data_IF_020918812313
#
_entry.id   IF_020918812313
#
_cell.length_a   1.000
_cell.length_b   1.000
_cell.length_c   1.000
_cell.angle_alpha   90.00
_cell.angle_beta   90.00
_cell.angle_gamma   90.00
#
_symmetry.space_group_name_H-M   'P 1'
#
loop_
_entity.id
_entity.type
_entity.pdbx_description
1 polymer ?
#
# COMPACT_ATOMS: atom_id res chain seq x y z
N UNK A 1 -0.71 -27.01 17.44
CA UNK A 1 -1.51 -26.36 17.01
C UNK A 1 -1.66 -24.70 17.11
N UNK A 2 -0.55 -23.75 16.16
CA UNK A 2 -0.24 -22.53 17.07
C UNK A 2 -1.33 -21.42 16.57
N UNK A 3 -1.25 -21.02 17.34
CA UNK A 3 -2.63 -19.35 17.26
C UNK A 3 -1.72 -18.57 16.65
N UNK A 4 -2.23 -17.70 15.62
CA UNK A 4 -2.25 -16.60 14.59
C UNK A 4 -2.67 -15.83 15.13
N UNK A 5 -2.48 -14.37 15.43
CA UNK A 5 -3.66 -13.21 15.57
C UNK A 5 -2.92 -12.08 14.46
N UNK A 6 -3.44 -11.79 13.66
CA UNK A 6 -3.08 -11.11 12.34
C UNK A 6 -4.20 -9.23 12.70
N UNK A 7 -3.12 -7.97 12.94
CA UNK A 7 -3.56 -6.58 13.15
C UNK A 7 -3.30 -6.25 12.12
N UNK A 8 -4.43 -5.73 11.50
CA UNK A 8 -4.70 -4.32 10.21
C UNK A 8 -5.58 -2.91 9.99
N UNK A 9 -4.84 -2.25 9.44
CA UNK A 9 -6.67 -1.35 9.58
C UNK A 9 -7.55 -1.68 8.99
N UNK A 10 -7.36 -2.14 7.60
CA UNK A 10 -8.77 -2.88 6.50
C UNK A 10 -8.20 -4.68 6.45
N UNK A 11 -9.53 -5.13 6.47
CA UNK A 11 -9.74 -6.75 5.34
C UNK A 11 -9.50 -6.34 3.89
N UNK A 12 -9.40 -5.09 3.19
CA UNK A 12 -9.56 -5.44 2.51
C UNK A 12 -8.47 -3.89 1.16
N UNK A 13 -8.29 -4.06 0.24
CA UNK A 13 -7.52 -3.49 -0.56
C UNK A 13 -5.96 -4.15 -0.40
N UNK A 14 -4.74 -3.82 -0.61
CA UNK A 14 -4.06 -4.00 -0.75
C UNK A 14 -2.91 -4.85 0.34
N UNK A 15 -3.12 -3.84 1.36
CA UNK A 15 -2.67 -4.55 2.49
C UNK A 15 -3.37 -5.51 3.26
N UNK A 16 -4.65 -5.23 3.37
CA UNK A 16 -5.63 -6.22 4.30
C UNK A 16 -5.84 -7.51 3.34
N UNK A 17 -5.92 -7.48 1.67
CA UNK A 17 -5.72 -8.38 1.21
C UNK A 17 -4.86 -9.67 1.48
N UNK A 18 -3.37 -9.23 1.43
CA UNK A 18 -2.11 -9.79 1.82
C UNK A 18 -2.77 -10.21 3.53
N UNK A 19 -3.01 -9.76 4.03
CA UNK A 19 -3.18 -10.20 5.58
C UNK A 19 -4.66 -11.55 5.64
N UNK A 20 -5.55 -10.93 5.14
CA UNK A 20 -6.72 -11.95 5.05
C UNK A 20 -6.88 -13.40 3.90
N UNK A 21 -5.37 -13.48 2.75
CA UNK A 21 -4.94 -14.19 2.48
C UNK A 21 -4.06 -15.39 3.04
N UNK A 22 -2.96 -14.28 3.48
CA UNK A 22 -2.09 -15.43 5.51
C UNK A 22 -3.23 -15.90 5.91
N UNK A 23 -4.10 -15.47 6.30
CA UNK A 23 -5.06 -15.76 7.73
C UNK A 23 -5.77 -16.80 7.17
N UNK A 24 -6.44 -16.90 5.74
CA UNK A 24 -6.87 -18.23 5.16
C UNK A 24 -6.08 -19.49 5.08
N UNK A 25 -4.66 -19.06 4.48
CA UNK A 25 -4.21 -20.31 3.93
C UNK A 25 -3.88 -20.85 5.26
N UNK A 26 -3.61 -20.08 6.60
CA UNK A 26 -3.31 -20.29 7.91
C UNK A 26 -4.50 -21.85 8.80
N UNK A 27 -5.68 -21.14 8.16
CA UNK A 27 -6.61 -21.71 8.56
C UNK A 27 -7.18 -23.12 7.17
N UNK A 28 -6.42 -22.99 6.39
CA UNK A 28 -6.80 -24.34 4.91
C UNK A 28 -5.32 -25.25 5.59
N UNK A 29 -4.62 -24.63 6.78
CA UNK A 29 -3.53 -25.39 6.83
C UNK A 29 -3.86 -26.51 8.09
N UNK A 30 -4.97 -25.85 8.76
CA UNK A 30 -5.29 -26.27 9.85
C UNK A 30 -4.92 -26.13 11.18
N UNK A 31 -4.07 -24.73 11.29
CA UNK A 31 -3.62 -23.67 12.62
C UNK A 31 -4.95 -22.87 12.49
N UNK A 32 -5.03 -22.58 14.10
CA UNK A 32 -5.54 -21.37 14.64
C UNK A 32 -5.54 -19.67 14.06
N UNK A 33 -6.20 -19.26 13.37
CA UNK A 33 -5.79 -17.73 12.96
C UNK A 33 -6.98 -17.04 12.90
N UNK A 34 -6.79 -16.02 13.21
CA UNK A 34 -7.78 -14.73 14.07
C UNK A 34 -7.45 -13.40 13.09
N UNK A 35 -8.36 -12.95 12.61
CA UNK A 35 -7.88 -11.59 12.08
C UNK A 35 -8.32 -10.59 12.85
N UNK A 36 -7.87 -9.47 12.74
CA UNK A 36 -8.32 -8.20 13.68
C UNK A 36 -8.27 -7.09 12.84
N UNK A 37 -9.14 -6.36 12.45
CA UNK A 37 -8.96 -5.03 12.08
C UNK A 37 -9.85 -3.87 12.51
N UNK A 38 -9.32 -2.08 12.02
CA UNK A 38 -10.29 -1.25 12.63
C UNK A 38 -11.18 -0.64 11.55
N UNK A 39 -11.00 -0.90 10.57
CA UNK A 39 -11.86 0.07 9.85
C UNK A 39 -12.50 -1.20 8.52
N UNK A 40 -13.29 -0.46 7.84
CA UNK A 40 -14.15 -1.30 6.73
C UNK A 40 -15.10 -1.97 6.85
N UNK A 41 -15.12 -3.22 6.51
CA UNK A 41 -16.68 -4.08 6.42
C UNK A 41 -16.64 -4.52 8.03
N UNK A 42 -17.86 -5.44 8.06
CA UNK A 42 -18.12 -5.76 10.06
C UNK A 42 -16.85 -7.45 9.48
N UNK A 43 -16.99 -8.24 10.61
CA UNK A 43 -16.51 -9.39 10.74
C UNK A 43 -17.67 -10.41 10.12
N UNK A 44 -17.19 -11.25 9.07
CA UNK A 44 -17.86 -12.30 8.29
C UNK A 44 -17.60 -13.69 9.36
N UNK A 45 -16.65 -14.03 9.58
CA UNK A 45 -16.42 -15.09 10.71
C UNK A 45 -16.39 -14.98 11.86
N UNK A 46 -16.16 -15.97 13.00
CA UNK A 46 -16.11 -16.12 13.84
C UNK A 46 -14.40 -15.99 14.46
N UNK A 47 -13.35 -16.54 13.85
CA UNK A 47 -12.19 -15.53 13.76
C UNK A 47 -11.98 -14.62 13.49
N UNK A 48 -12.83 -13.51 13.01
CA UNK A 48 -12.80 -12.26 12.64
C UNK A 48 -13.20 -11.31 13.46
N UNK A 49 -12.49 -9.95 13.47
CA UNK A 49 -13.31 -8.87 14.66
C UNK A 49 -12.59 -7.99 13.84
N UNK A 50 -14.00 -6.63 13.77
CA UNK A 50 -13.86 -5.43 13.63
C UNK A 50 -14.12 -5.07 14.81
N UNK A 51 -12.35 -4.19 15.45
CA UNK A 51 -12.51 -4.08 16.94
C UNK A 51 -12.91 -2.50 16.98
N UNK A 52 -12.70 -1.55 16.10
CA UNK A 52 -12.36 -0.04 16.36
C UNK A 52 -14.12 0.21 15.60
N UNK A 53 -14.99 1.35 16.48
CA UNK A 53 -16.09 2.09 15.85
C UNK A 53 -15.72 3.05 15.07
N UNK A 54 -16.88 3.72 13.84
CA UNK A 54 -16.81 4.50 12.92
C UNK A 54 -16.89 5.67 14.05
N UNK A 55 -17.20 5.96 15.27
CA UNK A 55 -17.06 7.06 15.91
C UNK A 55 -15.78 7.00 16.56
N UNK A 56 -15.12 5.99 16.78
CA UNK A 56 -13.95 6.17 17.80
C UNK A 56 -12.60 6.27 16.44
N UNK A 57 -12.74 5.82 15.90
CA UNK A 57 -12.33 6.31 14.24
C UNK A 57 -12.12 8.08 14.05
N UNK A 58 -13.46 8.69 13.96
CA UNK A 58 -13.33 9.68 13.24
C UNK A 58 -12.88 10.64 14.42
N UNK A 59 -13.12 10.16 15.73
CA UNK A 59 -12.50 10.67 16.89
C UNK A 59 -10.77 11.30 16.76
N UNK A 60 -10.51 9.38 16.50
CA UNK A 60 -9.20 9.75 16.46
C UNK A 60 -8.52 10.75 15.14
N UNK A 61 -8.61 10.73 13.79
CA UNK A 61 -8.62 11.30 12.97
C UNK A 61 -8.84 13.01 13.35
N UNK A 62 -9.73 13.09 13.75
CA UNK A 62 -9.86 14.59 14.57
C UNK A 62 -8.57 14.95 15.92
N UNK A 63 -8.77 14.49 16.30
CA UNK A 63 -7.22 14.45 17.35
C UNK A 63 -5.68 14.39 17.04
N UNK A 64 -5.89 13.20 15.77
CA UNK A 64 -5.10 13.51 15.12
C UNK A 64 -4.33 14.62 14.45
N UNK A 65 -5.53 14.70 13.37
CA UNK A 65 -5.06 16.60 12.73
C UNK A 65 -4.81 17.56 13.86
N UNK A 66 -5.20 17.66 15.25
CA UNK A 66 -4.68 18.83 15.78
C UNK A 66 -3.68 18.56 16.31
N UNK A 67 -3.21 17.09 16.57
CA UNK A 67 -2.37 17.33 17.75
C UNK A 67 -1.35 16.32 16.33
N UNK A 68 -0.89 15.89 15.68
CA UNK A 68 -0.19 14.86 15.29
C UNK A 68 0.04 13.30 15.81
N UNK A 69 -0.41 13.38 16.68
CA UNK A 69 -0.28 12.13 17.02
C UNK A 69 -0.90 10.81 16.99
N UNK A 70 -0.34 10.26 15.85
CA UNK A 70 -1.38 9.41 14.73
C UNK A 70 -0.34 7.97 15.70
N UNK A 71 -2.00 6.99 16.17
CA UNK A 71 -0.60 5.89 16.30
C UNK A 71 -1.08 6.17 17.71
N UNK A 72 -1.55 7.16 18.38
CA UNK A 72 -1.51 7.65 19.97
C UNK A 72 -2.91 7.77 20.68
N UNK A 73 -3.93 7.62 19.66
CA UNK A 73 -5.09 7.52 20.35
C UNK A 73 -5.93 6.58 20.76
N UNK A 74 -7.36 6.05 20.47
CA UNK A 74 -7.71 4.69 20.34
C UNK A 74 -7.61 4.07 20.85
N UNK A 75 -7.57 4.46 22.68
CA UNK A 75 -7.18 3.57 23.57
C UNK A 75 -8.52 2.53 24.01
N UNK A 76 -9.69 2.98 24.05
CA UNK A 76 -10.85 1.85 24.23
C UNK A 76 -10.86 1.00 23.23
N UNK A 77 -10.89 1.02 21.91
CA UNK A 77 -10.44 0.17 20.76
C UNK A 77 -9.22 -0.45 21.07
N UNK A 78 -8.23 -0.09 21.61
CA UNK A 78 -7.32 -0.76 22.00
C UNK A 78 -7.06 -1.78 22.87
N UNK A 79 -8.05 -1.74 24.10
CA UNK A 79 -8.53 -2.24 25.12
C UNK A 79 -9.47 -3.37 25.11
N UNK A 80 -9.93 -3.47 23.77
CA UNK A 80 -11.06 -4.27 23.77
C UNK A 80 -10.46 -5.49 22.87
N UNK A 81 -9.15 -4.90 22.17
CA UNK A 81 -8.42 -5.61 21.40
C UNK A 81 -7.32 -6.72 21.86
N UNK A 82 -7.14 -5.74 23.16
CA UNK A 82 -6.21 -6.39 24.16
C UNK A 82 -6.46 -7.64 25.17
N UNK A 83 -8.06 -7.35 25.35
CA UNK A 83 -8.80 -8.32 25.94
C UNK A 83 -9.04 -9.56 25.16
N UNK A 84 -9.32 -9.35 24.03
CA UNK A 84 -9.63 -10.63 22.93
C UNK A 84 -7.72 -10.85 22.65
N UNK A 85 -7.11 -10.26 22.52
CA UNK A 85 -5.58 -11.11 22.61
C UNK A 85 -5.62 -11.93 23.65
N UNK A 86 -5.26 -11.64 24.94
CA UNK A 86 -5.64 -12.30 26.45
C UNK A 86 -6.51 -13.37 26.24
N UNK A 87 -7.44 -13.49 25.58
CA UNK A 87 -8.64 -14.78 26.02
C UNK A 87 -8.11 -15.57 24.88
N UNK A 88 -7.53 -15.73 22.92
CA UNK A 88 -7.11 -16.11 22.85
C UNK A 88 -5.91 -16.93 22.47
N UNK A 89 -4.73 -16.05 23.29
CA UNK A 89 -3.47 -16.16 23.85
C UNK A 89 -2.35 -16.50 22.82
N UNK A 90 -2.29 -16.17 21.37
CA UNK A 90 -1.63 -16.21 20.32
C UNK A 90 -0.20 -16.38 20.99
N UNK A 91 0.13 -17.52 19.91
CA UNK A 91 2.05 -17.92 19.92
C UNK A 91 2.29 -16.68 19.17
N UNK A 92 1.82 -16.37 17.86
CA UNK A 92 2.06 -15.40 17.30
C UNK A 92 1.48 -14.38 16.92
N UNK A 93 1.90 -13.07 17.06
CA UNK A 93 0.95 -11.61 16.85
C UNK A 93 1.85 -11.26 15.07
N UNK A 94 0.60 -10.79 14.49
CA UNK A 94 1.35 -10.47 12.97
C UNK A 94 0.91 -9.48 12.70
N UNK A 95 1.36 -7.91 12.48
CA UNK A 95 1.50 -6.73 12.59
C UNK A 95 1.28 -6.54 11.03
N UNK A 96 0.62 -5.61 10.67
CA UNK A 96 0.66 -4.79 9.02
C UNK A 96 0.67 -3.35 9.59
N UNK A 97 -0.17 -2.37 8.47
CA UNK A 97 -0.28 -1.48 9.32
C UNK A 97 -0.98 -0.88 10.32
N UNK A 98 -0.17 -0.41 11.56
CA UNK A 98 -0.35 0.08 12.72
C UNK A 98 -1.11 1.90 12.96
N UNK A 99 -1.13 2.12 11.34
CA UNK A 99 -1.38 3.64 10.89
C UNK A 99 -2.78 3.75 10.71
N UNK A 100 -3.57 4.26 10.88
CA UNK A 100 -4.93 4.31 10.30
C UNK A 100 -6.11 4.74 11.47
N UNK A 101 -5.75 5.14 12.75
CA UNK A 101 -6.61 6.11 13.55
C UNK A 101 -7.74 4.76 13.96
N UNK A 102 -6.96 4.13 14.35
CA UNK A 102 -7.94 3.01 14.89
C UNK A 102 -7.10 1.91 15.84
N UNK A 103 -5.67 1.88 16.38
CA UNK A 103 -5.15 1.66 17.38
C UNK A 103 -4.12 2.51 18.02
N UNK A 104 -3.59 2.17 19.39
CA UNK A 104 -3.01 2.81 20.13
C UNK A 104 -1.87 1.63 20.39
N UNK A 105 -0.54 2.61 20.23
CA UNK A 105 0.28 1.80 19.36
C UNK A 105 1.88 1.31 20.82
N UNK A 106 0.94 2.24 21.78
CA UNK A 106 2.07 2.34 23.11
C UNK A 106 1.25 1.24 24.04
N UNK A 107 0.15 0.96 24.13
CA UNK A 107 -0.61 -0.15 24.83
C UNK A 107 -0.66 -1.25 23.87
N UNK A 108 -0.18 -1.64 22.71
CA UNK A 108 -0.35 -2.83 22.27
C UNK A 108 1.59 -3.01 22.26
N UNK A 109 2.07 -2.23 21.93
CA UNK A 109 3.41 -2.64 22.33
C UNK A 109 3.84 -2.91 23.80
N UNK A 110 3.35 -1.85 24.31
CA UNK A 110 3.85 -2.60 26.12
C UNK A 110 2.99 -3.77 26.57
N UNK A 111 1.92 -4.42 25.94
CA UNK A 111 1.04 -5.59 26.00
C UNK A 111 1.91 -6.86 25.25
N UNK A 112 2.47 -6.24 24.07
CA UNK A 112 3.55 -7.39 23.26
C UNK A 112 4.74 -7.58 24.08
N UNK A 113 5.32 -6.44 24.99
CA UNK A 113 6.48 -6.72 25.66
C UNK A 113 6.21 -7.57 26.51
N UNK A 114 5.10 -7.46 27.32
CA UNK A 114 4.81 -8.54 28.41
C UNK A 114 4.55 -9.90 28.02
N UNK A 115 4.54 -10.27 27.20
CA UNK A 115 3.36 -11.47 26.76
C UNK A 115 5.23 -12.32 26.08
N UNK A 116 4.54 -13.89 25.99
CA UNK A 116 5.73 -14.50 25.45
C UNK A 116 5.36 -15.19 23.97
N UNK A 117 4.79 -13.94 23.21
CA UNK A 117 4.81 -14.30 21.89
C UNK A 117 5.83 -13.99 20.79
N UNK A 118 5.45 -14.71 19.78
CA UNK A 118 6.52 -14.07 18.68
C UNK A 118 6.11 -13.02 18.30
N UNK A 119 6.50 -11.88 17.53
CA UNK A 119 6.09 -11.00 16.36
C UNK A 119 6.26 -11.12 15.53
N UNK A 120 5.85 -10.57 14.15
CA UNK A 120 5.73 -10.89 13.21
C UNK A 120 5.30 -9.07 12.75
N UNK A 121 6.11 -8.41 12.29
CA UNK A 121 5.48 -7.04 11.70
C UNK A 121 5.96 -7.22 10.16
N UNK A 122 4.82 -7.13 9.32
CA UNK A 122 5.05 -6.63 7.64
C UNK A 122 5.21 -5.44 7.55
N UNK A 123 6.15 -4.55 7.17
CA UNK A 123 5.95 -3.15 6.88
C UNK A 123 5.36 -2.81 5.64
N UNK A 124 4.10 -2.04 5.39
CA UNK A 124 3.65 -1.97 4.01
C UNK A 124 4.53 -0.40 3.38
N UNK A 125 4.49 0.31 4.25
CA UNK A 125 6.04 1.64 4.47
C UNK A 125 6.68 2.10 5.00
N UNK A 126 6.85 3.20 4.96
CA UNK A 126 7.48 3.55 5.90
C UNK A 126 7.61 4.36 7.24
N UNK A 127 6.48 4.26 7.62
CA UNK A 127 5.63 4.85 8.47
C UNK A 127 6.22 4.45 10.06
N UNK A 128 6.43 3.11 10.39
CA UNK A 128 7.07 2.71 10.99
C UNK A 128 7.91 2.98 11.97
N UNK A 129 9.51 4.09 11.49
CA UNK A 129 10.42 4.43 11.42
C UNK A 129 10.53 5.74 11.30
N UNK A 130 9.31 6.78 10.52
CA UNK A 130 9.67 7.84 10.43
C UNK A 130 8.97 8.71 12.00
N UNK A 131 8.89 10.22 11.72
CA UNK A 131 7.98 10.79 12.94
C UNK A 131 6.24 10.98 12.46
N UNK A 132 6.43 10.86 11.16
CA UNK A 132 4.98 10.87 10.89
C UNK A 132 4.66 10.32 9.31
N UNK A 133 5.06 10.37 8.19
CA UNK A 133 5.00 10.19 6.76
C UNK A 133 5.38 8.92 6.19
N UNK A 134 4.46 8.01 5.95
CA UNK A 134 4.70 7.03 4.99
C UNK A 134 5.15 6.66 4.19
N UNK A 135 5.61 8.23 3.70
CA UNK A 135 6.47 8.21 2.52
C UNK A 135 7.14 9.32 2.52
N UNK A 136 8.74 9.44 1.83
CA UNK A 136 9.25 10.67 1.77
C UNK A 136 10.76 10.49 1.45
N UNK A 137 10.55 9.67 0.09
CA UNK A 137 12.31 9.30 -0.95
C UNK A 137 11.43 10.36 -2.22
N UNK A 138 10.50 10.37 -2.66
CA UNK A 138 10.51 11.48 -3.62
C UNK A 138 10.98 13.15 -3.03
N UNK A 139 10.41 13.44 -1.72
CA UNK A 139 11.15 14.94 -0.97
C UNK A 139 12.73 14.52 -0.45
N UNK A 140 13.35 13.56 -1.05
CA UNK A 140 14.51 13.81 -0.59
C UNK A 140 15.09 13.70 1.06
N UNK A 141 13.96 13.48 1.84
CA UNK A 141 13.77 13.28 3.25
C UNK A 141 14.50 12.60 3.73
N UNK A 142 15.71 12.95 4.89
CA UNK A 142 17.20 12.34 5.48
C UNK A 142 16.76 12.32 7.01
N UNK A 143 15.92 13.12 7.29
CA UNK A 143 15.84 13.24 8.33
C UNK A 143 15.42 11.88 9.84
N UNK A 144 14.72 10.78 8.82
CA UNK A 144 14.36 9.53 10.02
C UNK A 144 15.50 8.91 10.26
N UNK A 145 16.81 9.00 9.60
CA UNK A 145 17.51 8.41 10.15
C UNK A 145 18.10 8.55 11.53
N UNK A 146 17.65 9.56 11.86
CA UNK A 146 18.56 9.97 13.25
C UNK A 146 17.37 11.23 14.11
N UNK A 147 16.29 11.65 13.29
CA UNK A 147 15.56 12.32 14.03
C UNK A 147 14.26 12.66 13.31
N UNK A 148 13.25 13.37 13.50
CA UNK A 148 12.17 14.10 12.37
C UNK A 148 11.94 14.81 13.56
N UNK A 149 12.76 16.03 13.04
CA UNK A 149 11.78 17.58 13.39
C UNK A 149 11.30 17.98 12.29
N UNK A 150 9.77 18.01 13.16
CA UNK A 150 8.83 18.90 12.32
C UNK A 150 8.54 19.93 12.54
N UNK A 151 9.46 20.92 12.77
CA UNK A 151 9.80 22.48 11.75
C UNK A 151 9.61 22.49 10.77
N UNK A 152 9.74 23.92 10.40
CA UNK A 152 9.42 24.41 8.86
C UNK A 152 9.95 23.40 8.34
N UNK A 153 10.66 22.76 8.17
CA UNK A 153 11.94 21.58 7.61
C UNK A 153 10.79 20.50 7.33
N UNK A 154 9.77 20.35 7.56
CA UNK A 154 8.96 18.84 7.32
C UNK A 154 8.08 18.91 6.08
N UNK A 155 8.05 18.32 4.54
CA UNK A 155 8.02 18.49 3.56
C UNK A 155 6.02 17.92 3.34
N UNK A 156 6.38 16.79 4.38
CA UNK A 156 5.24 15.85 4.89
C UNK A 156 4.20 16.03 5.15
N UNK A 157 3.71 17.00 5.95
CA UNK A 157 2.59 18.09 6.81
C UNK A 157 1.74 17.66 6.26
N UNK A 158 1.78 17.88 5.29
CA UNK A 158 0.19 17.93 4.29
C UNK A 158 -0.37 16.67 3.65
N UNK A 159 0.61 16.20 3.78
CA UNK A 159 0.58 14.30 3.00
C UNK A 159 -0.23 13.56 4.22
N UNK A 160 -0.38 12.06 3.45
CA UNK A 160 -0.80 11.26 4.66
C UNK A 160 0.39 11.00 5.49
N UNK A 161 -0.48 11.19 7.16
CA UNK A 161 -1.06 11.09 7.56
C UNK A 161 -1.38 12.81 7.64
N UNK A 162 -2.17 13.39 7.27
CA UNK A 162 -2.52 15.14 7.74
C UNK A 162 -2.79 15.35 8.63
N UNK A 163 -1.67 16.68 9.40
CA UNK A 163 -1.63 17.28 10.20
C UNK A 163 -1.48 18.47 10.40
N UNK A 164 -2.38 19.22 10.78
CA UNK A 164 -1.69 20.55 11.83
C UNK A 164 -0.41 20.87 13.12
N UNK A 165 -0.39 20.14 13.35
CA UNK A 165 0.80 20.45 14.17
C UNK A 165 2.16 20.40 13.71
N UNK A 166 2.90 21.13 13.83
CA UNK A 166 4.50 21.82 13.37
C UNK A 166 5.27 21.16 14.17
N UNK A 167 4.73 20.51 15.21
CA UNK A 167 5.77 20.14 16.24
C UNK A 167 5.99 18.67 17.09
N UNK A 168 4.89 17.59 16.26
CA UNK A 168 4.57 16.20 16.86
C UNK A 168 5.71 15.30 16.24
N UNK A 169 6.34 15.64 15.36
CA UNK A 169 7.17 14.53 14.21
C UNK A 169 8.37 14.39 15.13
N UNK A 170 9.09 15.27 16.14
CA UNK A 170 10.26 15.02 16.65
C UNK A 170 9.40 14.17 17.99
N UNK A 171 8.61 13.93 18.72
CA UNK A 171 7.95 13.78 19.98
C UNK A 171 7.11 11.92 19.31
N UNK A 172 6.38 12.19 17.83
CA UNK A 172 6.05 10.55 17.35
C UNK A 172 7.47 9.89 17.17
N UNK A 173 8.12 10.63 16.69
CA UNK A 173 9.86 9.98 16.88
C UNK A 173 10.69 9.60 17.77
N UNK A 174 10.08 9.98 18.81
CA UNK A 174 11.09 9.89 19.88
C UNK A 174 10.12 8.63 20.63
N UNK A 175 8.91 8.36 20.63
CA UNK A 175 7.99 7.78 21.36
C UNK A 175 7.93 6.46 20.49
N UNK A 176 7.60 6.12 19.10
CA UNK A 176 7.96 5.17 17.83
C UNK A 176 9.63 4.59 18.31
N UNK A 177 10.37 5.17 18.21
CA UNK A 177 11.38 4.53 19.01
C UNK A 177 12.08 4.00 20.20
N UNK A 178 11.33 4.24 21.12
CA UNK A 178 11.28 3.38 22.34
C UNK A 178 10.27 2.12 22.34
N UNK A 179 8.72 2.79 21.85
CA UNK A 179 8.04 1.65 21.94
C UNK A 179 8.16 0.44 21.23
N UNK A 180 8.58 0.58 20.00
CA UNK A 180 9.05 -0.82 18.68
C UNK A 180 10.41 -1.07 18.82
N UNK A 181 10.82 -0.90 19.93
CA UNK A 181 12.34 -1.67 20.37
C UNK A 181 12.22 -2.28 21.79
N UNK A 182 10.31 -2.11 22.37
CA UNK A 182 10.50 -3.20 23.63
C UNK A 182 10.65 -4.57 23.59
N UNK A 183 10.03 -4.85 22.39
CA UNK A 183 10.01 -6.57 22.40
C UNK A 183 11.33 -7.08 21.20
N UNK A 184 12.24 -7.83 21.87
CA UNK A 184 13.52 -8.64 21.68
C UNK A 184 13.42 -8.74 20.91
N UNK A 185 14.68 -8.60 20.39
CA UNK A 185 15.33 -9.26 18.79
C UNK A 185 14.77 -10.91 18.53
N UNK A 186 15.32 -11.47 18.94
CA UNK A 186 14.54 -12.88 19.25
C UNK A 186 13.00 -13.31 19.24
N UNK A 187 11.98 -12.52 19.33
CA UNK A 187 11.03 -12.66 19.62
C UNK A 187 10.65 -11.98 18.43
N UNK A 188 10.65 -10.83 17.66
CA UNK A 188 10.11 -10.05 16.80
C UNK A 188 11.19 -10.26 15.26
N UNK A 189 10.90 -10.13 14.37
CA UNK A 189 10.86 -9.66 13.30
C UNK A 189 10.11 -9.06 12.33
N UNK A 190 10.75 -8.45 11.47
CA UNK A 190 10.44 -7.21 10.30
C UNK A 190 10.57 -8.10 9.01
N UNK A 191 9.52 -7.89 8.47
CA UNK A 191 8.97 -8.34 7.22
C UNK A 191 8.65 -7.06 5.99
N UNK A 192 9.74 -7.23 4.76
CA UNK A 192 9.26 -6.30 3.55
C UNK A 192 9.29 -7.25 2.12
N UNK A 193 8.14 -6.22 1.99
CA UNK A 193 7.66 -6.34 0.84
C UNK A 193 9.10 -6.44 -0.41
N UNK A 194 10.04 -5.64 -0.42
CA UNK A 194 10.95 -5.31 -1.03
C UNK A 194 12.43 -5.17 -0.35
N UNK A 195 13.22 -5.80 -1.02
CA UNK A 195 14.59 -5.22 -0.76
C UNK A 195 14.98 -4.16 -0.42
N UNK A 196 14.47 -3.03 -1.33
CA UNK A 196 14.39 -1.40 -1.26
C UNK A 196 14.01 -1.20 -0.06
N UNK A 197 12.88 -1.53 0.94
CA UNK A 197 12.49 -1.16 2.02
C UNK A 197 13.22 -1.71 3.21
N UNK A 198 13.38 -3.27 3.03
CA UNK A 198 13.96 -3.75 3.89
C UNK A 198 15.92 -3.49 4.43
N UNK A 199 16.23 -2.19 3.13
CA UNK A 199 17.67 -1.63 2.96
C UNK A 199 17.10 -0.19 3.58
N UNK A 200 15.86 0.31 3.62
CA UNK A 200 15.56 1.85 4.47
C UNK A 200 15.47 1.72 6.05
N UNK A 201 14.86 0.11 6.23
CA UNK A 201 14.78 -0.28 7.73
C UNK A 201 16.24 -0.90 8.11
N UNK A 202 17.03 -1.10 7.64
CA UNK A 202 18.22 -1.46 7.83
C UNK A 202 18.92 0.04 8.57
N UNK A 203 18.81 1.20 7.87
CA UNK A 203 19.36 2.17 7.99
C UNK A 203 18.24 3.42 9.23
N UNK A 204 17.55 2.48 9.93
CA UNK A 204 16.72 3.49 10.74
C UNK A 204 16.75 2.55 12.12
N UNK A 205 16.02 3.53 13.02
CA UNK A 205 15.96 2.67 14.57
C UNK A 205 15.55 1.66 14.72
N UNK A 206 15.13 0.83 13.58
CA UNK A 206 14.60 -0.88 13.74
C UNK A 206 15.86 -1.83 13.23
N UNK A 207 16.90 -1.10 12.84
CA UNK A 207 17.97 -2.07 12.49
C UNK A 207 18.21 -3.23 12.99
N UNK A 208 18.24 -3.01 14.35
CA UNK A 208 18.67 -4.48 15.41
C UNK A 208 17.58 -5.63 14.92
N UNK A 209 16.24 -5.49 14.71
CA UNK A 209 15.99 -6.54 14.14
C UNK A 209 16.13 -7.40 13.04
N UNK A 210 15.87 -8.96 13.14
CA UNK A 210 15.72 -9.29 11.51
C UNK A 210 15.20 -8.97 11.26
N UNK A 211 15.20 -9.04 9.45
CA UNK A 211 14.76 -8.51 8.36
C UNK A 211 14.91 -9.47 7.52
N UNK A 212 13.38 -9.99 6.79
CA UNK A 212 13.19 -10.71 6.14
C UNK A 212 12.31 -10.12 4.51
N UNK A 213 12.96 -10.67 3.22
CA UNK A 213 12.47 -10.24 2.08
C UNK A 213 11.01 -10.68 1.72
N UNK A 214 9.99 -10.42 2.27
CA UNK A 214 8.75 -11.77 1.40
C UNK A 214 7.56 -10.44 1.31
N UNK A 215 8.46 -10.48 -0.50
CA UNK A 215 7.15 -10.09 -1.47
C UNK A 215 5.53 -10.52 -1.55
N UNK A 216 5.13 -9.38 -1.84
CA UNK A 216 3.50 -9.33 -2.10
C UNK A 216 3.17 -10.45 -3.14
N UNK A 217 2.57 -11.21 -2.76
CA UNK A 217 1.14 -12.25 -3.93
C UNK A 217 0.16 -11.51 -3.99
N UNK A 218 -0.21 -12.27 -5.37
CA UNK A 218 -1.46 -11.69 -5.43
C UNK A 218 -2.49 -13.01 -6.12
N UNK A 219 -3.82 -12.75 -6.07
CA UNK A 219 -4.43 -14.18 -6.39
C UNK A 219 -4.07 -13.82 -7.84
N UNK A 220 -3.74 -15.16 -8.45
CA UNK A 220 -3.69 -15.82 -9.75
C UNK A 220 -4.96 -16.42 -10.30
N UNK A 221 -5.65 -16.92 -9.22
CA UNK A 221 -7.17 -17.25 -9.81
C UNK A 221 -7.98 -16.40 -10.37
N UNK A 222 -7.49 -15.21 -10.17
CA UNK A 222 -8.40 -13.63 -10.33
C UNK A 222 -7.50 -13.25 -11.38
N UNK A 223 -6.58 -12.98 -10.99
CA UNK A 223 -5.85 -12.12 -12.11
C UNK A 223 -4.69 -13.13 -12.80
N UNK A 224 -5.83 -12.89 -13.99
CA UNK A 224 -4.92 -13.95 -15.34
C UNK A 224 -5.47 -13.76 -16.78
N UNK A 225 -4.95 -14.11 -17.49
CA UNK A 225 -5.84 -13.73 -19.05
C UNK A 225 -7.25 -13.47 -18.75
N UNK A 226 -7.70 -12.27 -18.84
CA UNK A 226 -9.67 -12.94 -18.99
C UNK A 226 -10.26 -11.82 -20.36
N UNK A 227 -10.39 -12.37 -21.02
CA UNK A 227 -11.35 -11.98 -22.01
C UNK A 227 -12.20 -11.09 -21.90
N UNK A 228 -12.69 -10.17 -22.27
CA UNK A 228 -13.81 -8.58 -21.83
C UNK A 228 -14.20 -7.98 -22.79
N UNK A 229 -15.44 -7.36 -23.37
CA UNK A 229 -15.95 -6.98 -24.36
C UNK A 229 -15.17 -4.92 -23.96
N UNK A 230 -14.54 -5.06 -23.08
CA UNK A 230 -13.94 -3.45 -22.85
C UNK A 230 -13.35 -2.63 -23.28
N UNK A 231 -13.04 -3.11 -24.51
CA UNK A 231 -12.91 -2.22 -26.12
C UNK A 231 -13.37 -1.53 -26.95
N UNK A 232 -14.36 -2.53 -26.61
CA UNK A 232 -15.75 -2.61 -27.25
C UNK A 232 -16.32 -1.18 -27.11
N UNK A 233 -16.72 -1.71 -25.60
CA UNK A 233 -18.05 -0.68 -24.77
C UNK A 233 -17.23 0.61 -24.43
N UNK A 234 -16.22 0.52 -24.70
CA UNK A 234 -15.26 2.48 -24.23
C UNK A 234 -14.98 2.41 -25.81
N UNK A 235 -15.09 2.25 -27.19
CA UNK A 235 -14.68 2.60 -28.47
C UNK A 235 -13.16 2.93 -28.65
N UNK A 236 -12.31 1.70 -27.54
CA UNK A 236 -11.42 1.69 -28.13
C UNK A 236 -10.81 1.41 -29.86
N UNK A 237 -11.09 0.19 -29.75
CA UNK A 237 -10.81 -0.65 -31.51
C UNK A 237 -9.65 -1.04 -31.04
N UNK A 238 -8.90 -0.88 -32.40
CA UNK A 238 -7.44 -1.27 -32.50
C UNK A 238 -6.63 0.27 -32.37
N UNK A 239 -6.45 0.53 -31.51
CA UNK A 239 -5.55 1.47 -30.49
C UNK A 239 -5.09 1.16 -29.58
N UNK A 240 -3.99 1.46 -29.46
CA UNK A 240 -2.79 0.99 -28.68
C UNK A 240 -3.37 1.46 -26.93
N UNK A 241 -3.55 0.52 -26.42
CA UNK A 241 -4.35 0.94 -25.03
C UNK A 241 -3.29 1.24 -24.01
N UNK A 242 -2.88 2.34 -23.57
CA UNK A 242 -1.86 2.43 -22.59
C UNK A 242 -2.63 2.70 -21.18
N UNK A 243 -2.82 1.63 -20.17
CA UNK A 243 -3.59 1.89 -19.27
C UNK A 243 -2.99 2.47 -17.19
N UNK A 244 -3.46 2.99 -16.63
CA UNK A 244 -2.89 3.29 -15.61
C UNK A 244 -3.67 3.02 -14.34
N UNK A 245 -3.70 2.01 -13.72
CA UNK A 245 -4.44 1.53 -12.27
C UNK A 245 -4.28 2.39 -10.93
N UNK A 246 -4.70 3.08 -10.19
CA UNK A 246 -4.43 3.39 -8.77
C UNK A 246 -5.77 4.19 -8.32
N UNK A 247 -6.22 3.93 -6.89
CA UNK A 247 -6.95 4.32 -5.72
C UNK A 247 -6.41 4.33 -4.73
N UNK A 248 -6.56 6.23 -3.89
CA UNK A 248 -6.20 7.08 -4.86
C UNK A 248 -5.62 7.84 -5.93
N UNK A 249 -6.09 8.40 -7.00
CA UNK A 249 -5.17 8.80 -7.81
C UNK A 249 -4.30 10.15 -7.01
N UNK A 250 -3.34 10.52 -7.09
CA UNK A 250 -2.69 11.32 -6.73
C UNK A 250 -1.41 11.94 -6.96
N UNK A 251 -0.81 13.06 -6.83
CA UNK A 251 0.32 13.84 -7.55
C UNK A 251 1.98 12.53 -7.57
N UNK A 252 1.67 11.94 -6.30
CA UNK A 252 2.77 10.81 -6.17
C UNK A 252 2.28 9.81 -7.11
N UNK A 253 1.17 9.32 -7.55
CA UNK A 253 0.45 8.13 -8.26
C UNK A 253 1.27 8.51 -9.72
N UNK A 254 1.49 10.21 -10.46
CA UNK A 254 1.71 10.38 -11.56
C UNK A 254 0.45 10.85 -12.11
N UNK A 255 -0.70 11.29 -11.99
CA UNK A 255 -1.91 11.25 -12.52
C UNK A 255 -1.86 12.10 -13.59
N UNK A 256 -0.59 13.71 -12.84
CA UNK A 256 -0.41 14.63 -13.77
C UNK A 256 0.81 13.93 -15.42
N UNK A 257 1.27 13.30 -15.17
CA UNK A 257 2.05 12.40 -16.60
C UNK A 257 1.19 11.93 -17.38
N UNK A 258 -0.05 11.30 -17.06
CA UNK A 258 -1.06 10.68 -17.79
C UNK A 258 -1.80 11.66 -18.93
N UNK A 259 -2.08 12.71 -17.85
CA UNK A 259 -2.49 14.02 -18.49
C UNK A 259 -1.95 14.60 -19.21
N UNK A 260 -0.15 14.51 -19.60
CA UNK A 260 0.49 15.26 -20.51
C UNK A 260 0.72 14.21 -21.35
N UNK A 261 0.69 12.96 -21.28
CA UNK A 261 0.59 11.60 -22.20
C UNK A 261 -0.68 11.56 -22.98
N UNK A 262 -1.82 12.18 -22.75
CA UNK A 262 -2.80 12.08 -23.66
C UNK A 262 -2.70 13.13 -24.42
N UNK A 263 -2.06 14.41 -24.04
CA UNK A 263 -1.90 15.71 -24.67
C UNK A 263 -0.74 15.03 -25.58
N UNK A 264 0.01 14.00 -25.82
CA UNK A 264 1.06 14.59 -26.55
C UNK A 264 1.16 13.06 -27.65
N UNK A 265 0.34 11.91 -27.10
CA UNK A 265 -0.14 10.80 -27.84
C UNK A 265 -1.06 11.77 -29.05
N UNK A 266 -0.88 10.79 -30.44
CA UNK A 266 -2.01 10.74 -31.32
C UNK A 266 -3.11 10.01 -30.63
N UNK A 267 -4.25 10.71 -30.44
CA UNK A 267 -5.88 9.87 -30.06
C UNK A 267 -6.12 8.83 -31.12
N UNK A 268 -5.65 8.99 -32.72
CA UNK A 268 -5.96 7.93 -33.52
C UNK A 268 -6.00 6.73 -33.39
N UNK A 269 -4.25 6.88 -32.60
CA UNK A 269 -3.69 5.36 -32.73
C UNK A 269 -3.26 5.27 -31.30
N UNK A 270 -3.99 6.04 -30.23
CA UNK A 270 -3.25 5.26 -28.79
C UNK A 270 -4.63 6.07 -28.03
N UNK A 271 -5.22 5.04 -26.69
CA UNK A 271 -6.07 5.05 -26.05
C UNK A 271 -5.80 5.24 -24.67
N UNK A 272 -5.63 6.19 -24.10
CA UNK A 272 -5.04 6.22 -22.66
C UNK A 272 -6.32 6.23 -21.65
N UNK A 273 -5.95 5.00 -20.49
CA UNK A 273 -7.02 4.53 -19.90
C UNK A 273 -6.79 4.68 -18.49
N UNK A 274 -7.54 5.56 -17.48
CA UNK A 274 -7.42 5.59 -16.17
C UNK A 274 -8.71 4.98 -15.27
N UNK A 275 -8.60 3.89 -14.40
CA UNK A 275 -9.15 3.21 -13.24
C UNK A 275 -8.64 3.93 -11.81
N UNK A 276 -9.87 3.86 -10.99
CA UNK A 276 -9.88 4.38 -9.99
C UNK A 276 -9.62 5.99 -9.58
N UNK A 277 -10.57 6.49 -10.51
CA UNK A 277 -10.32 7.86 -11.06
C UNK A 277 -11.56 8.22 -9.14
N UNK A 278 -11.27 9.47 -8.88
CA UNK A 278 -12.82 9.77 -8.26
C UNK A 278 -13.94 10.67 -9.08
N UNK A 279 -14.92 10.55 -9.18
CA UNK A 279 -16.53 11.48 -10.04
C UNK A 279 -15.76 12.91 -10.13
N UNK A 280 -15.05 13.34 -8.81
CA UNK A 280 -14.57 14.36 -9.47
C UNK A 280 -13.14 15.00 -10.43
N UNK A 281 -12.56 13.72 -10.14
CA UNK A 281 -11.46 13.45 -11.25
C UNK A 281 -12.00 13.32 -12.30
N UNK A 282 -12.84 12.45 -12.61
CA UNK A 282 -13.46 11.85 -13.74
C UNK A 282 -13.76 13.30 -14.70
N UNK A 283 -14.28 14.22 -13.95
CA UNK A 283 -14.66 15.50 -14.74
C UNK A 283 -14.10 16.64 -15.33
N UNK A 284 -13.06 16.16 -14.29
CA UNK A 284 -11.55 17.16 -14.61
C UNK A 284 -10.87 16.84 -15.61
N UNK A 285 -10.74 15.43 -16.27
CA UNK A 285 -10.04 14.61 -17.34
C UNK A 285 -10.00 15.26 -18.79
N UNK A 286 -9.03 15.97 -19.05
CA UNK A 286 -8.81 16.62 -20.32
C UNK A 286 -9.32 15.43 -21.52
N UNK A 287 -10.51 15.58 -22.98
CA UNK A 287 -10.42 15.25 -23.66
C UNK A 287 -9.21 13.79 -24.38
N UNK A 288 -9.44 12.89 -24.74
CA UNK A 288 -8.09 11.66 -24.97
C UNK A 288 -8.07 10.76 -23.70
N UNK A 289 -8.52 11.16 -22.57
CA UNK A 289 -8.45 10.34 -21.08
C UNK A 289 -9.92 9.40 -21.06
N UNK A 290 -10.01 8.23 -20.94
CA UNK A 290 -11.28 7.45 -20.56
C UNK A 290 -10.67 7.23 -19.42
N UNK A 291 -11.67 7.80 -18.30
CA UNK A 291 -11.51 7.87 -16.91
C UNK A 291 -12.91 7.01 -16.68
N UNK A 292 -12.40 6.28 -15.57
CA UNK A 292 -13.15 5.18 -14.79
C UNK A 292 -12.96 5.15 -13.00
N UNK A 293 -14.37 4.98 -12.71
CA UNK A 293 -14.29 5.18 -11.12
C UNK A 293 -13.71 3.49 -11.29
N UNK A 294 -13.68 3.24 -9.70
CA UNK A 294 -13.18 1.87 -9.16
C UNK A 294 -14.26 0.71 -9.93
N UNK A 295 -13.32 -0.17 -10.20
CA UNK A 295 -14.13 -1.23 -11.07
C UNK A 295 -14.99 -2.21 -10.02
N UNK A 296 -16.34 -2.76 -10.24
CA UNK A 296 -17.14 -3.42 -9.82
C UNK A 296 -16.81 -4.83 -8.73
N UNK A 297 -15.43 -5.84 -9.78
CA UNK A 297 -14.87 -6.32 -9.07
C UNK A 297 -13.66 -6.30 -9.46
N UNK A 298 -12.61 -7.65 -8.53
CA UNK A 298 -11.32 -7.78 -9.38
C UNK A 298 -11.25 -8.71 -10.96
N UNK A 299 -12.09 -9.16 -10.91
CA UNK A 299 -12.68 -10.06 -12.16
C UNK A 299 -12.17 -9.16 -13.44
N UNK A 300 -13.55 -7.91 -13.22
CA UNK A 300 -13.42 -6.98 -14.53
C UNK A 300 -12.14 -6.46 -14.28
N UNK A 301 -11.57 -6.36 -13.36
CA UNK A 301 -10.07 -5.39 -13.38
C UNK A 301 -9.00 -6.33 -14.26
N UNK A 302 -9.20 -7.86 -14.03
CA UNK A 302 -8.54 -8.46 -14.62
C UNK A 302 -8.80 -8.58 -16.21
N UNK A 303 -9.63 -8.55 -16.77
CA UNK A 303 -10.56 -8.32 -18.31
C UNK A 303 -9.64 -6.65 -18.38
N UNK A 304 -9.74 -5.61 -17.94
CA UNK A 304 -9.53 -4.10 -18.24
C UNK A 304 -7.91 -4.65 -18.61
N UNK A 305 -6.95 -5.09 -17.18
CA UNK A 305 -5.35 -5.42 -17.86
C UNK A 305 -5.30 -6.55 -19.03
N UNK A 306 -5.92 -7.10 -19.28
CA UNK A 306 -5.83 -8.08 -20.50
C UNK A 306 -6.11 -7.39 -21.91
N UNK A 307 -7.16 -6.38 -21.58
CA UNK A 307 -7.08 -5.72 -23.35
C UNK A 307 -6.58 -4.46 -23.25
N UNK A 308 -5.64 -4.38 -22.38
CA UNK A 308 -4.35 -3.24 -22.52
C UNK A 308 -3.19 -3.75 -23.07
N UNK A 309 -3.09 -3.14 -24.22
CA UNK A 309 -1.28 -3.09 -24.69
C UNK A 309 -0.45 -2.65 -23.79
N UNK A 310 -0.21 -2.11 -22.76
CA UNK A 310 0.70 -1.61 -21.37
C UNK A 310 0.12 -1.54 -20.57
N UNK A 311 0.90 -1.38 -19.01
CA UNK A 311 0.34 -0.79 -18.28
C UNK A 311 1.45 -0.36 -17.69
N UNK A 312 1.18 1.11 -17.65
CA UNK A 312 1.79 2.38 -17.42
C UNK A 312 1.98 2.85 -15.40
N UNK A 313 3.20 2.88 -15.00
CA UNK A 313 2.90 3.13 -13.39
C UNK A 313 3.76 4.63 -13.40
N UNK A 314 3.67 5.48 -13.82
CA UNK A 314 4.52 6.78 -13.41
C UNK A 314 4.95 7.31 -12.05
N UNK A 315 4.32 6.18 -11.47
CA UNK A 315 4.37 6.51 -9.84
C UNK A 315 6.14 7.05 -9.14
N UNK A 316 5.74 8.05 -8.29
CA UNK A 316 7.06 9.04 -7.88
C UNK A 316 7.27 8.07 -6.52
N UNK A 317 6.99 6.91 -5.89
CA UNK A 317 7.10 6.28 -4.48
C UNK A 317 5.80 5.14 -4.42
N UNK A 318 6.56 4.41 -4.23
CA UNK A 318 5.66 2.70 -4.01
C UNK A 318 7.39 1.32 -3.10
N UNK A 319 6.27 1.08 -2.31
CA UNK A 319 7.11 -0.03 -1.66
C UNK A 319 7.08 -1.08 -3.12
N UNK A 320 6.01 -2.05 -2.81
CA UNK A 320 5.94 -3.03 -3.97
C UNK A 320 4.69 -3.12 -4.50
N UNK A 321 4.12 -2.45 -5.56
CA UNK A 321 2.84 -2.44 -5.90
C UNK A 321 1.73 -3.34 -6.52
N UNK A 322 1.17 -4.13 -5.62
CA UNK A 322 0.45 -5.33 -6.31
C UNK A 322 0.04 -4.91 -7.70
N UNK A 323 -0.25 -4.31 -8.36
CA UNK A 323 -1.21 -3.64 -9.75
C UNK A 323 -0.03 -3.69 -10.88
N UNK A 324 1.55 -4.07 -10.43
CA UNK A 324 2.55 -4.32 -11.44
C UNK A 324 2.04 -5.78 -11.49
N UNK A 325 2.08 -6.77 -10.39
CA UNK A 325 1.78 -7.95 -10.43
C UNK A 325 0.89 -8.36 -11.20
N UNK A 326 -0.66 -7.31 -10.79
CA UNK A 326 -1.80 -8.26 -11.52
C UNK A 326 -1.86 -8.14 -12.78
N UNK A 327 -1.07 -6.85 -13.52
CA UNK A 327 -0.72 -6.78 -15.54
C UNK A 327 -0.02 -7.43 -15.52
N UNK A 328 0.77 -7.85 -15.03
CA UNK A 328 1.85 -8.69 -15.64
C UNK A 328 1.64 -10.20 -15.62
N UNK A 329 0.44 -10.75 -14.18
CA UNK A 329 -0.47 -11.55 -14.40
C UNK A 329 -1.25 -12.51 -15.54
N UNK A 330 -1.85 -10.82 -16.17
CA UNK A 330 -2.92 -10.76 -16.96
C UNK A 330 -2.32 -10.64 -18.66
N UNK A 331 -0.63 -10.92 -18.61
CA UNK A 331 0.04 -10.86 -19.77
C UNK A 331 -0.09 -9.35 -20.17
N UNK A 332 -0.02 -8.09 -19.53
CA UNK A 332 0.21 -7.18 -19.76
C UNK A 332 1.61 -6.14 -19.71
N UNK A 333 2.31 -6.26 -20.29
CA UNK A 333 3.84 -5.52 -20.31
C UNK A 333 3.93 -4.48 -19.38
N UNK A 334 4.65 -4.05 -18.57
CA UNK A 334 4.65 -3.02 -17.61
C UNK A 334 6.01 -2.20 -17.89
N UNK A 335 5.45 -0.74 -17.88
CA UNK A 335 6.00 0.42 -17.67
C UNK A 335 6.55 0.99 -16.79
N UNK A 336 7.47 0.95 -15.90
CA UNK A 336 7.48 2.08 -14.13
C UNK A 336 8.43 2.95 -14.21
N UNK A 337 8.46 3.49 -13.30
CA UNK A 337 9.37 4.78 -13.12
C UNK A 337 10.33 3.64 -11.94
N UNK A 338 11.53 3.66 -12.20
CA UNK A 338 12.89 3.47 -11.26
C UNK A 338 13.01 4.06 -10.16
N UNK A 339 12.07 3.43 -9.01
CA UNK A 339 11.81 4.19 -7.93
C UNK A 339 11.34 3.34 -6.83
N UNK A 340 11.54 3.15 -5.62
CA UNK A 340 11.29 2.39 -5.04
C UNK A 340 11.54 0.74 -5.03
N UNK A 341 10.79 -0.18 -4.52
CA UNK A 341 10.85 -1.49 -5.44
C UNK A 341 9.90 -1.74 -6.28
N UNK A 342 9.52 -0.78 -7.32
CA UNK A 342 8.82 -1.07 -8.40
C UNK A 342 9.34 -1.98 -9.24
N UNK A 343 11.01 -1.95 -9.43
CA UNK A 343 11.52 -1.97 -10.65
C UNK A 343 11.98 -4.21 -10.02
N UNK A 344 12.13 -4.38 -8.65
CA UNK A 344 12.01 -5.39 -7.86
C UNK A 344 10.17 -6.65 -7.95
N UNK A 345 9.19 -6.14 -8.41
CA UNK A 345 7.90 -6.56 -9.36
C UNK A 345 8.14 -7.26 -10.90
N UNK A 346 9.17 -6.80 -11.51
CA UNK A 346 9.05 -7.06 -12.78
C UNK A 346 9.59 -8.46 -13.16
N UNK A 347 8.44 -9.19 -14.05
CA UNK A 347 8.72 -10.17 -14.10
C UNK A 347 8.49 -10.87 -16.02
N UNK A 348 8.29 -9.99 -16.80
CA UNK A 348 8.19 -10.17 -18.12
C UNK A 348 9.28 -9.16 -18.99
N UNK A 349 9.88 -10.67 -19.82
CA UNK A 349 10.70 -9.83 -20.85
C UNK A 349 10.42 -8.03 -21.34
N UNK A 350 9.23 -7.79 -21.79
CA UNK A 350 8.75 -6.83 -22.54
C UNK A 350 8.93 -6.00 -21.35
N UNK A 351 8.50 -6.24 -20.11
CA UNK A 351 8.22 -5.36 -19.13
C UNK A 351 10.00 -4.42 -18.89
N UNK A 352 9.94 -2.68 -18.23
CA UNK A 352 11.00 -2.03 -18.35
C UNK A 352 10.77 -1.31 -16.95
N UNK A 353 11.58 -0.83 -16.17
CA UNK A 353 12.05 0.35 -15.46
C UNK A 353 12.33 1.76 -16.28
N UNK A 354 11.77 2.70 -16.13
CA UNK A 354 12.44 3.95 -16.68
C UNK A 354 12.74 4.99 -15.89
N UNK A 355 13.74 6.04 -16.00
CA UNK A 355 13.96 6.93 -14.50
C UNK A 355 13.24 8.02 -15.16
N UNK A 356 12.28 8.31 -15.88
CA UNK A 356 11.47 10.02 -16.06
C UNK A 356 10.37 9.45 -16.96
N UNK A 357 9.70 11.11 -17.09
CA UNK A 357 8.51 10.74 -18.37
C UNK A 357 8.69 10.46 -19.84
N UNK A 358 10.10 11.09 -19.62
CA UNK A 358 10.18 11.47 -21.51
C UNK A 358 10.77 9.65 -22.04
N UNK A 359 11.47 8.61 -21.00
CA UNK A 359 12.07 7.65 -21.36
C UNK A 359 10.47 6.75 -20.91
N UNK A 360 9.57 6.85 -20.27
CA UNK A 360 8.31 6.28 -20.43
C UNK A 360 7.46 6.44 -21.45
N UNK A 361 7.72 8.12 -21.77
CA UNK A 361 6.74 7.86 -23.22
C UNK A 361 7.82 7.41 -24.57
N UNK A 362 8.84 7.18 -24.40
CA UNK A 362 9.62 6.65 -26.05
C UNK A 362 9.33 4.92 -25.62
N UNK A 363 9.56 4.51 -24.32
CA UNK A 363 9.11 2.89 -24.28
C UNK A 363 7.71 3.14 -24.43
N UNK A 364 6.66 3.50 -24.97
CA UNK A 364 5.18 3.28 -25.28
C UNK A 364 5.16 3.24 -26.73
N UNK A 365 6.09 4.27 -27.41
CA UNK A 365 5.70 4.62 -28.54
C UNK A 365 7.02 3.62 -28.98
N UNK A 366 7.47 3.12 -28.27
CA UNK A 366 8.52 1.85 -28.98
C UNK A 366 7.53 0.88 -28.71
N UNK A 367 7.02 0.27 -28.03
CA UNK A 367 6.14 -0.66 -27.67
C UNK A 367 4.78 -0.76 -29.30
N UNK A 368 4.59 0.31 -29.35
CA UNK A 368 3.48 0.42 -30.14
C UNK A 368 4.19 0.39 -31.53
N UNK A 369 5.26 0.65 -31.83
CA UNK A 369 5.86 0.24 -33.46
C UNK A 369 6.51 -1.14 -33.15
N UNK A 370 6.75 -2.00 -32.37
CA UNK A 370 7.06 -3.23 -32.17
C UNK A 370 5.85 -4.10 -33.06
N UNK A 371 5.01 -3.52 -31.71
CA UNK A 371 3.25 -4.81 -31.89
C UNK A 371 2.46 -4.41 -33.17
N UNK A 372 3.10 -3.44 -33.92
CA UNK A 372 2.63 -2.86 -35.23
C UNK A 372 3.07 -3.75 -36.38
N UNK A 373 4.18 -4.76 -36.42
CA UNK A 373 4.33 -5.29 -37.06
C UNK A 373 3.96 -6.90 -37.05
#
# INVERSE_FOLDING_TARGET
>A
MTVYAHINTFPHGSTGGVMMKEHRELLAAGEDSFAFWGRGRSAEDENEMRFASDIGVKKDVLQTRLDGKIGFHSKAATEYLLDRLDEIRPDVVHLHNLHGYYVNVEMLFEWLAARDCRVEWTLHDCWAFTGHCAYFTYTKCAQWRSHCACSEACPQLSTYPKTYSKISCSWNFGQKKRLFNLVSAERMRLITPSQWLADLVGQSFLRNYPIEVRHNNIDTSVFKPTPSDFRERYGIGKRFMVLGVASPWTERKGLMDFVRLAGELNSDKFAVVLVGLSERQIRQMPEGIIGLARTDSPQELAGIYTAADVFFNPTREDNYPTTLLEAQSCETEVITYAVGGCEETLCRSGSCAVEDYNDGLQAIITMFMEGAR
#
